data_IF_996072130379
#
_entry.id   IF_996072130379
#
_cell.length_a   1.000
_cell.length_b   1.000
_cell.length_c   1.000
_cell.angle_alpha   90.00
_cell.angle_beta   90.00
_cell.angle_gamma   90.00
#
_symmetry.space_group_name_H-M   'P 1'
#
loop_
_entity.id
_entity.type
_entity.pdbx_description
1 polymer ?
#
# COMPACT_ATOMS: atom_id res chain seq x y z
N UNK A 1 -16.13 -9.06 1.75
CA UNK A 1 -15.27 -8.61 2.69
C UNK A 1 -14.38 -7.35 2.34
N UNK A 2 -14.76 -6.45 2.81
CA UNK A 2 -13.56 -5.26 2.57
C UNK A 2 -13.75 -4.26 1.34
N UNK A 3 -15.09 -3.83 0.51
CA UNK A 3 -14.53 -2.90 -0.33
C UNK A 3 -14.27 -1.48 0.33
N UNK A 4 -13.48 -1.01 0.77
CA UNK A 4 -12.85 0.07 1.61
C UNK A 4 -12.13 0.86 0.06
N UNK A 5 -13.08 2.29 -0.21
CA UNK A 5 -12.92 3.39 -1.09
C UNK A 5 -12.63 4.42 -0.33
N UNK A 6 -12.36 4.44 1.14
CA UNK A 6 -12.46 5.46 1.68
C UNK A 6 -11.67 6.90 1.27
N UNK A 7 -12.64 7.96 1.25
CA UNK A 7 -12.70 9.24 0.54
C UNK A 7 -11.54 9.85 1.89
N UNK A 8 -10.41 10.65 1.70
CA UNK A 8 -9.75 11.54 2.72
C UNK A 8 -10.31 12.12 3.91
N UNK A 9 -11.59 12.81 3.80
CA UNK A 9 -12.50 13.35 4.68
C UNK A 9 -13.33 12.19 6.00
N UNK A 10 -13.49 11.43 5.02
CA UNK A 10 -14.18 10.10 6.09
C UNK A 10 -13.00 9.65 7.05
N UNK A 11 -11.73 9.38 6.38
CA UNK A 11 -10.92 8.98 7.16
C UNK A 11 -10.58 10.14 8.26
N UNK A 12 -10.65 11.66 8.10
CA UNK A 12 -10.65 12.22 9.25
C UNK A 12 -11.60 12.45 10.13
N UNK A 13 -13.00 12.03 9.82
CA UNK A 13 -13.45 11.48 10.48
C UNK A 13 -13.70 10.74 11.54
N UNK A 14 -13.07 9.30 10.93
CA UNK A 14 -12.41 8.65 11.67
C UNK A 14 -11.56 8.33 13.06
N UNK A 15 -10.56 9.74 12.76
CA UNK A 15 -9.56 9.84 13.38
C UNK A 15 -10.64 10.82 14.66
N UNK A 16 -11.15 11.65 14.32
CA UNK A 16 -12.26 12.82 15.27
C UNK A 16 -13.23 11.64 16.18
N UNK A 17 -13.97 10.63 15.31
CA UNK A 17 -14.72 9.48 16.11
C UNK A 17 -13.73 9.24 17.20
N UNK A 18 -12.78 8.70 16.47
CA UNK A 18 -12.06 7.85 17.53
C UNK A 18 -11.15 7.91 18.63
N UNK A 19 -11.02 9.54 18.51
CA UNK A 19 -10.20 10.33 19.51
C UNK A 19 -9.14 9.90 19.49
N UNK A 20 -8.39 9.67 18.68
CA UNK A 20 -7.09 9.40 18.04
C UNK A 20 -5.88 10.20 17.18
N UNK A 21 -5.27 10.77 17.07
CA UNK A 21 -4.43 12.02 16.87
C UNK A 21 -3.79 11.25 15.54
N UNK A 22 -3.55 11.72 14.73
CA UNK A 22 -3.29 11.51 13.38
C UNK A 22 -1.23 11.67 13.99
N UNK A 23 -1.20 12.08 14.26
CA UNK A 23 0.39 12.20 14.68
C UNK A 23 0.69 10.94 15.67
N UNK A 24 -0.26 10.55 16.42
CA UNK A 24 -0.02 9.53 17.51
C UNK A 24 -0.21 8.10 16.42
N UNK A 25 -1.12 7.85 15.89
CA UNK A 25 -1.76 6.51 14.99
C UNK A 25 0.07 6.60 13.99
N UNK A 26 0.42 7.86 13.35
CA UNK A 26 1.36 7.79 12.63
C UNK A 26 2.91 7.28 13.18
N UNK A 27 2.74 7.88 14.83
CA UNK A 27 4.20 6.72 15.37
C UNK A 27 3.67 5.63 15.93
N UNK A 28 2.72 5.27 16.02
CA UNK A 28 2.32 3.43 16.46
C UNK A 28 2.55 2.36 15.05
N UNK A 29 2.45 3.42 13.52
CA UNK A 29 2.90 2.92 12.63
C UNK A 29 4.07 3.00 11.84
N UNK A 30 4.95 3.79 12.33
CA UNK A 30 6.24 4.21 12.20
C UNK A 30 6.47 5.38 11.15
N UNK A 31 5.37 6.13 10.52
CA UNK A 31 5.47 7.02 9.64
C UNK A 31 5.40 8.33 10.17
N UNK A 32 6.16 9.39 9.39
CA UNK A 32 6.34 10.68 9.49
C UNK A 32 4.80 11.49 9.47
N UNK A 33 4.84 11.87 10.95
CA UNK A 33 3.47 12.92 10.55
C UNK A 33 3.27 13.94 9.50
N UNK A 34 3.89 14.39 9.27
CA UNK A 34 4.03 15.58 8.15
C UNK A 34 3.64 14.67 6.43
N UNK A 35 4.48 13.88 6.64
CA UNK A 35 4.04 12.59 5.54
C UNK A 35 2.32 11.73 5.38
N UNK A 36 2.04 11.79 6.70
CA UNK A 36 0.12 11.22 6.83
C UNK A 36 -0.42 12.50 6.59
N UNK A 37 -0.18 13.56 6.73
CA UNK A 37 -0.91 14.58 6.65
C UNK A 37 -0.88 15.44 4.76
N UNK A 38 0.42 15.13 4.74
CA UNK A 38 0.39 15.31 2.75
C UNK A 38 -0.57 14.22 1.96
N UNK A 39 -0.54 13.11 2.84
CA UNK A 39 -1.64 12.43 2.12
C UNK A 39 -2.94 12.23 2.17
N UNK A 40 -3.08 13.29 3.38
CA UNK A 40 -4.66 13.06 3.63
C UNK A 40 -4.87 14.64 2.90
N UNK A 41 -4.29 15.40 2.27
CA UNK A 41 -4.61 16.39 2.01
C UNK A 41 -4.48 16.56 0.40
N UNK A 42 -4.70 15.11 -0.20
CA UNK A 42 -4.12 14.98 -1.45
C UNK A 42 -2.70 15.48 -2.25
N UNK A 43 -1.89 16.03 -1.57
CA UNK A 43 -0.55 16.98 -2.44
C UNK A 43 0.03 15.85 -3.09
N UNK A 44 0.05 14.60 -2.60
CA UNK A 44 0.94 13.77 -3.12
C UNK A 44 0.00 12.63 -3.60
N UNK A 45 0.73 12.18 -5.04
CA UNK A 45 -0.78 11.29 -6.02
C UNK A 45 0.19 9.35 -6.02
N UNK A 46 0.38 9.52 -4.48
CA UNK A 46 0.64 8.31 -3.44
C UNK A 46 1.38 7.13 -4.28
N UNK A 47 2.29 7.32 -5.33
CA UNK A 47 2.11 6.23 -6.25
C UNK A 47 3.65 4.90 -5.59
N UNK A 48 4.52 5.52 -5.18
CA UNK A 48 5.17 4.85 -4.37
C UNK A 48 5.95 4.68 -2.99
N UNK A 49 6.19 4.42 -1.86
CA UNK A 49 7.09 4.18 -0.95
C UNK A 49 5.97 4.19 -0.01
N UNK A 50 6.53 4.93 1.19
CA UNK A 50 5.73 5.25 2.22
C UNK A 50 4.91 5.89 2.31
N UNK A 51 3.96 7.16 1.12
CA UNK A 51 3.10 7.53 0.95
C UNK A 51 2.00 6.55 -0.06
N UNK A 52 2.75 5.52 -0.09
CA UNK A 52 1.87 4.43 -1.02
C UNK A 52 1.42 3.47 0.60
N UNK A 53 2.08 3.21 1.12
CA UNK A 53 1.98 2.70 1.89
C UNK A 53 0.68 3.30 3.42
N UNK A 54 0.82 4.83 3.64
CA UNK A 54 0.18 5.34 4.28
C UNK A 54 -1.36 5.40 3.74
N UNK A 55 -1.58 5.48 1.99
CA UNK A 55 -2.89 5.22 1.89
C UNK A 55 -3.56 3.74 1.71
N UNK A 56 -2.88 2.61 1.42
CA UNK A 56 -3.34 1.48 1.63
C UNK A 56 -3.55 0.76 3.03
N UNK A 57 -2.50 1.85 4.16
CA UNK A 57 -3.11 1.73 5.64
C UNK A 57 -3.97 1.99 6.14
N UNK A 58 -4.60 3.48 5.77
CA UNK A 58 -6.01 4.74 5.56
C UNK A 58 -7.25 3.57 4.80
N UNK A 59 -6.96 3.07 4.10
CA UNK A 59 -8.40 2.03 2.99
C UNK A 59 -8.33 3.07 2.20
N UNK A 60 -7.81 4.01 2.15
CA UNK A 60 -8.44 5.41 1.09
C UNK A 60 -7.87 4.70 -1.07
N UNK A 61 -7.07 3.93 -0.70
CA UNK A 61 -6.45 3.53 -1.51
C UNK A 61 -6.26 1.84 -1.63
N UNK A 62 -7.07 1.08 -2.94
CA UNK A 62 -6.87 -0.86 -2.93
C UNK A 62 -5.80 -0.55 -3.40
N UNK A 63 -4.80 -2.13 -2.71
CA UNK A 63 -3.32 -2.40 -3.36
C UNK A 63 -3.03 -3.20 -2.30
N UNK A 64 -1.33 -3.66 -2.72
CA UNK A 64 -0.69 -4.61 -1.81
C UNK A 64 0.42 -3.69 -2.11
N UNK A 65 1.26 -3.81 -0.54
CA UNK A 65 2.77 -3.06 -0.43
C UNK A 65 3.53 -4.42 0.13
N UNK A 66 4.95 -4.80 -1.14
CA UNK A 66 5.47 -5.79 -0.47
C UNK A 66 7.02 -4.96 -0.36
N UNK A 67 7.98 -5.89 0.04
CA UNK A 67 9.04 -5.21 0.57
C UNK A 67 10.23 -5.90 -0.71
N UNK A 68 10.92 -4.89 -1.08
CA UNK A 68 11.61 -5.22 -2.25
C UNK A 68 12.41 -6.79 -2.64
N UNK A 69 12.95 -6.92 -1.54
CA UNK A 69 13.33 -8.60 -1.32
C UNK A 69 11.95 -9.64 -1.80
N UNK A 70 10.92 -9.26 -1.04
CA UNK A 70 9.24 -10.27 -1.60
C UNK A 70 8.94 -9.60 -2.90
N UNK A 71 9.25 -8.82 -3.99
CA UNK A 71 9.27 -8.12 -4.99
C UNK A 71 10.10 -9.24 -5.97
N UNK A 72 11.13 -8.82 -5.63
CA UNK A 72 12.34 -9.31 -6.24
C UNK A 72 11.94 -11.58 -6.40
N UNK A 73 11.87 -11.83 -5.09
CA UNK A 73 10.96 -13.12 -5.38
C UNK A 73 9.90 -13.58 -5.62
N UNK A 74 9.00 -12.76 -6.04
CA UNK A 74 7.72 -12.54 -6.36
C UNK A 74 7.80 -13.13 -8.22
N UNK A 75 8.51 -11.85 -8.47
CA UNK A 75 9.22 -11.68 -10.09
C UNK A 75 10.00 -12.51 -10.75
N UNK A 76 10.57 -13.33 -9.78
CA UNK A 76 11.29 -14.26 -10.34
C UNK A 76 10.77 -15.62 -10.41
N UNK A 77 9.37 -16.00 -9.44
CA UNK A 77 8.73 -16.81 -9.41
C UNK A 77 7.19 -16.72 -10.86
N UNK A 78 7.44 -15.68 -11.53
CA UNK A 78 6.20 -15.61 -12.03
C UNK A 78 6.81 -15.07 -13.63
N UNK A 79 8.12 -15.97 -13.84
CA UNK A 79 8.58 -16.75 -15.15
C UNK A 79 8.40 -18.05 -15.16
N UNK A 80 7.78 -18.91 -15.20
CA UNK A 80 7.20 -20.13 -15.32
C UNK A 80 7.31 -20.51 -17.06
N UNK A 81 7.28 -18.98 -17.93
CA UNK A 81 7.50 -19.03 -19.40
C UNK A 81 8.57 -19.75 -19.64
N UNK A 82 9.48 -19.96 -19.16
CA UNK A 82 10.66 -20.60 -19.79
C UNK A 82 10.74 -22.05 -19.47
N UNK A 83 9.82 -22.10 -18.49
CA UNK A 83 9.91 -24.47 -18.41
C UNK A 83 9.28 -24.36 -19.70
N UNK A 84 8.40 -24.27 -19.90
CA UNK A 84 7.39 -24.81 -21.32
C UNK A 84 7.87 -25.16 -22.57
N UNK A 85 8.98 -24.44 -22.71
CA UNK A 85 9.04 -24.54 -24.16
C UNK A 85 10.21 -25.69 -24.56
N UNK A 86 10.82 -26.16 -23.24
CA UNK A 86 11.97 -27.49 -23.63
C UNK A 86 11.17 -28.58 -23.58
N UNK A 87 9.40 -28.66 -23.54
CA UNK A 87 9.31 -29.91 -23.80
C UNK A 87 8.50 -30.39 -25.22
N UNK A 88 8.68 -29.59 -25.58
CA UNK A 88 7.75 -29.16 -26.75
C UNK A 88 8.77 -29.73 -28.17
N UNK A 89 9.74 -29.97 -27.79
CA UNK A 89 11.53 -30.21 -28.52
C UNK A 89 11.63 -32.09 -28.42
N UNK A 90 10.83 -32.21 -27.47
CA UNK A 90 10.81 -33.54 -27.22
C UNK A 90 10.05 -34.85 -27.74
N UNK A 91 9.19 -34.24 -28.81
CA UNK A 91 8.01 -35.17 -29.55
C UNK A 91 8.44 -35.42 -31.02
#
# INVERSE_FOLDING_TARGET
>A
MQNQNLNTSDVKLIFDEAGVSVAEWARVNGFSTTLVYQVLDGKRKCLRGQSHQIALALGIKKGTYMDAKQLSKKLRTLSPEAERRLEECKM
#
